data_IF_396570759546
#
_entry.id   IF_396570759546
#
_cell.length_a   1.000
_cell.length_b   1.000
_cell.length_c   1.000
_cell.angle_alpha   90.00
_cell.angle_beta   90.00
_cell.angle_gamma   90.00
#
_symmetry.space_group_name_H-M   'P 1'
#
loop_
_entity.id
_entity.type
_entity.pdbx_description
1 polymer ?
#
# COMPACT_ATOMS: atom_id res chain seq x y z
N UNK A 1 -4.13 11.93 0.91
CA UNK A 1 -4.74 11.00 1.14
C UNK A 1 -5.95 10.58 0.44
N UNK A 2 -6.16 9.76 -0.08
CA UNK A 2 -7.50 9.11 -1.00
C UNK A 2 -8.23 8.24 -0.34
N UNK A 3 -9.22 8.10 -0.27
CA UNK A 3 -10.34 7.11 0.71
C UNK A 3 -11.71 7.07 -0.66
N UNK A 4 -12.60 6.09 -0.86
CA UNK A 4 -13.17 5.67 -1.76
C UNK A 4 -14.01 4.46 -0.71
N UNK A 5 -15.33 4.65 -0.95
CA UNK A 5 -16.05 3.56 -0.08
C UNK A 5 -15.98 2.13 -0.65
N UNK A 6 -15.59 0.84 0.12
CA UNK A 6 -15.84 -0.11 -0.54
C UNK A 6 -15.94 -1.14 0.48
N UNK A 7 -16.86 -2.32 0.07
CA UNK A 7 -17.12 -3.32 0.70
C UNK A 7 -16.21 -4.71 0.18
N UNK A 8 -15.28 -4.67 -0.65
CA UNK A 8 -14.33 -5.43 -1.01
C UNK A 8 -13.55 -5.82 -0.30
N UNK A 9 -13.11 -5.51 0.86
CA UNK A 9 -11.66 -5.77 2.06
C UNK A 9 -12.67 -5.59 3.20
N UNK A 10 -13.33 -6.45 4.23
CA UNK A 10 -14.59 -6.31 5.40
C UNK A 10 -14.50 -7.29 6.41
N UNK A 11 -14.75 -6.84 7.34
CA UNK A 11 -15.20 -7.47 8.75
C UNK A 11 -16.13 -7.28 9.48
N UNK A 12 -16.96 -8.11 9.44
CA UNK A 12 -18.32 -7.42 10.27
C UNK A 12 -18.31 -7.46 11.89
N UNK A 13 -17.43 -7.93 12.83
CA UNK A 13 -17.28 -8.24 13.63
C UNK A 13 -17.06 -6.94 14.60
N UNK A 14 -17.55 -6.20 15.61
CA UNK A 14 -18.05 -5.13 16.85
C UNK A 14 -19.28 -5.03 17.46
N UNK A 15 -18.88 -4.33 17.93
CA UNK A 15 -19.84 -4.40 19.79
C UNK A 15 -21.48 -4.35 19.20
N UNK A 16 -22.25 -4.10 18.24
CA UNK A 16 -23.63 -4.31 18.34
C UNK A 16 -23.66 -6.04 17.50
N UNK A 17 -23.04 -6.63 17.64
CA UNK A 17 -23.20 -8.03 17.03
C UNK A 17 -23.52 -8.61 18.51
N UNK A 18 -23.55 -7.98 19.49
CA UNK A 18 -24.36 -8.67 20.64
C UNK A 18 -26.12 -8.50 20.22
N UNK A 19 -26.48 -7.85 19.43
CA UNK A 19 -27.83 -7.21 19.21
C UNK A 19 -28.54 -8.11 18.67
N UNK A 20 -27.60 -8.99 17.57
CA UNK A 20 -27.94 -10.44 16.75
C UNK A 20 -27.27 -11.41 16.65
N UNK A 21 -27.66 -12.00 18.19
CA UNK A 21 -26.94 -13.16 18.46
C UNK A 21 -26.65 -14.43 17.19
N UNK A 22 -28.13 -14.60 16.20
CA UNK A 22 -28.13 -15.41 15.06
C UNK A 22 -26.64 -15.47 14.05
N UNK A 23 -25.98 -13.94 14.03
CA UNK A 23 -24.78 -13.71 13.59
C UNK A 23 -23.56 -14.04 14.18
N UNK A 24 -23.43 -14.52 15.56
CA UNK A 24 -22.43 -14.65 16.26
C UNK A 24 -21.56 -15.44 15.65
N UNK A 25 -20.36 -16.09 15.29
CA UNK A 25 -19.67 -16.54 14.45
C UNK A 25 -19.34 -16.86 13.38
N UNK A 26 -20.51 -15.99 12.93
CA UNK A 26 -20.49 -16.40 11.11
C UNK A 26 -19.13 -16.13 10.20
N UNK A 27 -18.69 -16.35 9.23
CA UNK A 27 -17.27 -16.24 8.66
C UNK A 27 -17.50 -14.41 8.11
N UNK A 28 -18.41 -13.78 8.33
CA UNK A 28 -18.41 -12.13 8.01
C UNK A 28 -17.51 -11.33 9.20
N UNK A 29 -17.59 -12.37 10.53
CA UNK A 29 -16.26 -11.80 11.61
C UNK A 29 -15.58 -11.82 11.41
N UNK A 30 -15.02 -12.31 10.37
CA UNK A 30 -13.65 -12.44 10.35
C UNK A 30 -13.56 -11.60 9.15
N UNK A 31 -11.88 -11.71 8.39
CA UNK A 31 -10.99 -10.52 7.19
C UNK A 31 -11.72 -12.05 5.82
N UNK A 32 -12.66 -10.78 5.19
CA UNK A 32 -13.42 -11.13 3.75
C UNK A 32 -12.91 -10.29 2.87
N UNK A 33 -12.57 -10.97 1.65
CA UNK A 33 -12.02 -9.97 0.40
C UNK A 33 -11.88 -10.44 -0.66
N UNK A 34 -12.88 -10.25 -1.48
CA UNK A 34 -12.61 -9.75 -3.15
C UNK A 34 -11.78 -9.35 -3.58
N UNK A 35 -10.29 -9.95 -3.74
CA UNK A 35 -9.17 -10.23 -3.87
C UNK A 35 -8.73 -9.49 -5.80
N UNK A 36 -10.15 -10.22 -6.20
CA UNK A 36 -9.84 -9.69 -7.69
C UNK A 36 -10.25 -8.15 -8.24
N UNK A 37 -11.28 -8.01 -7.52
CA UNK A 37 -11.64 -6.49 -7.45
C UNK A 37 -10.95 -5.91 -6.63
N UNK A 38 -10.19 -5.89 -5.46
CA UNK A 38 -9.26 -4.68 -5.27
C UNK A 38 -8.12 -5.17 -6.13
N UNK A 39 -7.73 -5.98 -6.33
CA UNK A 39 -6.61 -5.59 -7.72
C UNK A 39 -6.80 -4.92 -8.29
N UNK A 40 -7.94 -4.63 -9.50
CA UNK A 40 -8.70 -4.34 -10.69
C UNK A 40 -8.75 -2.30 -9.80
N UNK A 41 -9.11 -2.39 -9.36
CA UNK A 41 -9.70 -0.99 -8.38
C UNK A 41 -8.66 -0.09 -7.86
N UNK A 42 -7.52 -0.96 -7.15
CA UNK A 42 -6.64 -0.16 -6.27
C UNK A 42 -5.41 -0.06 -6.98
N UNK A 43 -5.09 -1.00 -7.64
CA UNK A 43 -3.68 -0.89 -8.60
C UNK A 43 -3.49 0.39 -9.32
N UNK A 44 -4.55 0.78 -10.42
CA UNK A 44 -4.71 2.15 -10.78
C UNK A 44 -5.02 3.12 -10.26
N UNK A 45 -5.42 3.03 -8.64
CA UNK A 45 -6.25 4.75 -8.48
C UNK A 45 -4.65 4.69 -7.20
N UNK A 46 -3.81 3.90 -6.79
CA UNK A 46 -2.82 4.03 -6.38
C UNK A 46 -1.48 4.94 -7.05
N UNK A 47 -1.55 4.06 -8.38
CA UNK A 47 -0.29 4.71 -8.85
C UNK A 47 -0.55 5.71 -9.44
N UNK A 48 -2.17 6.20 -10.02
CA UNK A 48 -2.10 7.52 -10.34
C UNK A 48 -2.18 8.76 -9.19
N UNK A 49 -2.49 8.43 -7.87
CA UNK A 49 -2.52 9.46 -6.59
C UNK A 49 -1.12 9.09 -6.24
N UNK A 50 0.01 8.68 -6.55
CA UNK A 50 1.28 8.61 -6.31
C UNK A 50 1.89 9.72 -7.02
N UNK A 51 1.62 9.59 -8.78
CA UNK A 51 2.22 10.53 -9.90
C UNK A 51 1.33 12.02 -9.49
N UNK A 52 0.40 11.91 -9.41
CA UNK A 52 -0.29 13.39 -8.85
C UNK A 52 0.04 13.75 -7.62
N UNK A 53 0.53 13.81 -6.57
CA UNK A 53 1.10 13.98 -5.84
C UNK A 53 2.56 14.17 -5.89
N UNK A 54 3.35 13.24 -6.94
CA UNK A 54 4.69 13.88 -6.42
C UNK A 54 4.97 14.96 -7.77
N UNK A 55 3.48 15.22 -8.67
CA UNK A 55 3.76 16.62 -9.32
C UNK A 55 3.24 17.81 -8.75
N UNK A 56 1.90 17.22 -7.25
CA UNK A 56 1.95 18.54 -6.96
C UNK A 56 3.48 18.91 -5.94
N UNK A 57 4.14 18.26 -5.67
CA UNK A 57 5.26 18.28 -4.65
C UNK A 57 6.50 18.81 -6.33
N UNK A 58 5.98 19.18 -7.07
CA UNK A 58 7.56 19.13 -8.12
C UNK A 58 8.60 17.96 -8.34
N UNK A 59 7.83 16.99 -7.58
CA UNK A 59 9.36 15.59 -8.07
C UNK A 59 8.78 15.29 -9.20
N UNK A 60 9.84 14.42 -9.64
CA UNK A 60 9.79 13.53 -11.01
C UNK A 60 10.02 11.99 -10.56
N UNK A 61 8.65 11.16 -10.28
CA UNK A 61 8.78 10.18 -10.13
C UNK A 61 9.64 8.99 -10.06
N UNK A 62 9.92 8.81 -11.41
CA UNK A 62 11.02 8.28 -12.29
C UNK A 62 12.37 8.54 -11.51
N UNK A 63 12.77 9.82 -10.72
CA UNK A 63 13.99 9.77 -10.02
C UNK A 63 13.63 9.58 -8.55
N UNK A 64 12.41 8.97 -8.21
CA UNK A 64 12.79 8.50 -6.54
C UNK A 64 13.23 7.24 -6.67
N UNK A 65 14.55 7.48 -5.93
CA UNK A 65 15.61 5.88 -5.37
C UNK A 65 14.47 4.93 -4.82
N UNK A 66 14.05 4.69 -3.96
CA UNK A 66 12.86 4.04 -3.49
C UNK A 66 11.65 4.18 -3.28
N UNK A 67 10.73 2.65 -3.47
CA UNK A 67 9.73 2.52 -3.29
C UNK A 67 9.26 1.72 -2.21
N UNK A 68 8.89 2.21 -1.18
CA UNK A 68 8.60 1.45 -0.03
C UNK A 68 6.83 1.12 0.55
N UNK A 69 6.03 0.24 -0.84
CA UNK A 69 5.00 0.22 -0.73
C UNK A 69 4.36 -0.56 0.15
N UNK A 70 2.93 -0.84 0.14
CA UNK A 70 2.05 -1.61 0.98
C UNK A 70 2.59 -3.07 1.19
N UNK A 71 2.85 -4.08 2.04
CA UNK A 71 3.28 -5.33 1.69
C UNK A 71 2.63 -6.16 1.91
N UNK A 72 1.53 -6.69 1.18
CA UNK A 72 0.27 -7.69 1.15
C UNK A 72 0.11 -8.54 -0.46
N UNK A 73 0.27 -8.25 -1.52
CA UNK A 73 0.66 -8.90 -2.54
C UNK A 73 1.24 -8.16 -4.02
N UNK A 74 2.72 -8.76 -3.86
CA UNK A 74 3.81 -8.90 -5.23
C UNK A 74 3.57 -8.19 -6.24
N UNK A 75 2.09 -8.96 -6.92
CA UNK A 75 2.22 -8.75 -8.35
C UNK A 75 1.00 -7.19 -8.50
N UNK A 76 0.76 -6.68 -7.27
CA UNK A 76 0.42 -5.57 -7.53
C UNK A 76 1.93 -4.24 -7.28
N UNK A 77 2.62 -4.38 -6.12
CA UNK A 77 3.69 -3.61 -6.04
C UNK A 77 4.60 -3.39 -6.89
N UNK A 78 4.39 -4.42 -8.22
CA UNK A 78 5.08 -4.39 -9.27
C UNK A 78 4.00 -3.48 -10.32
N UNK A 79 3.35 -3.46 -10.86
CA UNK A 79 2.25 -2.53 -11.31
C UNK A 79 2.62 -1.54 -11.17
N UNK A 80 2.14 -1.17 -9.55
CA UNK A 80 2.89 0.14 -9.37
C UNK A 80 3.94 0.81 -9.44
N UNK A 81 4.91 0.11 -8.68
CA UNK A 81 5.84 0.13 -9.21
C UNK A 81 6.73 0.89 -10.32
N UNK A 82 5.75 -0.27 -11.59
CA UNK A 82 6.52 -0.05 -13.20
C UNK A 82 5.69 1.39 -13.24
N UNK A 83 4.31 1.19 -13.34
CA UNK A 83 3.53 2.90 -13.46
C UNK A 83 4.45 4.11 -12.82
N UNK A 84 5.29 4.10 -11.55
CA UNK A 84 5.02 5.18 -11.27
C UNK A 84 7.16 5.08 -11.22
N UNK A 85 7.35 4.49 -11.82
CA UNK A 85 8.70 4.96 -11.94
C UNK A 85 9.51 5.07 -13.52
N UNK A 86 7.87 4.33 -14.26
CA UNK A 86 8.03 4.62 -15.91
C UNK A 86 9.05 3.72 -16.25
N UNK A 87 9.22 2.61 -15.64
CA UNK A 87 10.28 1.37 -16.12
C UNK A 87 10.41 0.18 -15.07
N UNK A 88 10.66 -0.84 -15.23
CA UNK A 88 11.17 -2.08 -14.76
C UNK A 88 11.60 -1.11 -13.62
N UNK A 89 11.33 -1.42 -12.10
CA UNK A 89 12.49 -1.48 -10.96
C UNK A 89 13.38 -2.05 -11.02
N UNK A 90 14.77 -1.70 -10.61
CA UNK A 90 15.94 -2.07 -10.26
C UNK A 90 15.68 -3.09 -9.26
N UNK A 91 16.63 -4.16 -9.15
CA UNK A 91 16.56 -4.65 -7.65
C UNK A 91 16.78 -3.79 -6.29
N UNK A 92 15.97 -3.73 -5.15
CA UNK A 92 16.19 -2.85 -4.02
C UNK A 92 15.33 -1.14 -4.26
N UNK A 93 14.91 -0.98 -5.60
CA UNK A 93 14.26 -0.16 -5.62
C UNK A 93 12.71 0.09 -5.55
N UNK A 94 11.82 -1.23 -5.46
CA UNK A 94 10.85 -1.70 -5.07
C UNK A 94 11.00 -2.31 -3.65
N UNK A 95 11.09 -2.19 -2.86
CA UNK A 95 11.14 -3.25 -1.50
C UNK A 95 9.99 -4.20 -1.04
N UNK A 96 10.51 -5.02 -1.60
CA UNK A 96 9.88 -6.41 -1.08
C UNK A 96 10.06 -7.08 0.57
N UNK A 97 9.08 -7.19 1.38
CA UNK A 97 9.19 -8.40 2.57
C UNK A 97 8.21 -9.21 3.09
N UNK A 98 7.01 -9.02 2.41
CA UNK A 98 5.75 -9.85 2.50
C UNK A 98 5.86 -11.02 2.43
N UNK A 99 6.96 -11.99 1.42
CA UNK A 99 7.92 -12.94 1.75
C UNK A 99 8.07 -13.64 3.29
N UNK A 100 8.40 -12.89 3.66
CA UNK A 100 9.31 -13.09 5.40
C UNK A 100 7.83 -12.54 6.30
N UNK A 101 6.82 -11.78 6.44
CA UNK A 101 6.04 -11.07 7.13
C UNK A 101 4.23 -11.34 6.45
N UNK A 102 4.40 -11.98 5.54
CA UNK A 102 2.91 -12.23 5.05
C UNK A 102 2.43 -10.43 4.71
N UNK A 103 0.94 -10.54 4.82
CA UNK A 103 0.45 -9.23 4.89
C UNK A 103 0.25 -8.32 6.11
N UNK A 104 1.18 -7.53 6.38
CA UNK A 104 0.83 -7.03 8.25
C UNK A 104 -0.21 -5.86 8.47
N UNK A 105 -1.07 -5.36 7.25
CA UNK A 105 -1.46 -4.19 7.01
C UNK A 105 -0.83 -2.89 6.83
N UNK A 106 -1.68 -2.55 8.39
CA UNK A 106 -0.82 -0.67 8.60
C UNK A 106 0.85 -1.03 8.27
N UNK A 107 1.46 -1.85 9.00
CA UNK A 107 2.71 -1.84 9.47
C UNK A 107 4.27 -2.09 8.19
N UNK A 108 3.37 -2.79 7.20
CA UNK A 108 3.68 -3.45 6.17
C UNK A 108 5.05 -2.57 5.33
N UNK A 109 4.50 -0.91 4.68
CA UNK A 109 4.97 -0.25 4.20
C UNK A 109 6.07 0.10 4.87
N UNK A 110 5.92 0.29 6.73
CA UNK A 110 7.16 1.14 7.76
C UNK A 110 7.89 0.33 8.11
N UNK A 111 7.58 -1.77 8.38
CA UNK A 111 9.02 -2.40 8.14
C UNK A 111 9.12 -2.44 7.00
N UNK A 112 9.06 -2.66 5.71
CA UNK A 112 9.62 -2.28 3.89
C UNK A 112 10.81 -0.98 4.42
N UNK A 113 10.29 0.30 4.53
CA UNK A 113 11.15 1.43 5.58
C UNK A 113 12.20 1.47 6.26
N UNK A 114 12.08 0.98 7.39
CA UNK A 114 12.75 0.46 8.27
C UNK A 114 14.05 -0.65 7.88
N UNK A 115 13.33 -1.31 7.13
CA UNK A 115 14.73 -2.80 7.25
C UNK A 115 15.37 -2.00 5.71
N UNK A 116 15.14 -0.88 4.84
CA UNK A 116 15.74 -0.63 3.53
C UNK A 116 15.49 0.78 3.42
N UNK A 117 16.78 1.13 4.56
CA UNK A 117 16.63 2.84 4.32
C UNK A 117 18.15 3.29 4.59
N UNK A 118 18.94 2.48 5.02
CA UNK A 118 20.53 2.48 4.79
C UNK A 118 21.37 3.30 4.11
N UNK A 119 21.37 2.80 2.82
CA UNK A 119 22.19 3.00 1.64
C UNK A 119 21.10 4.92 1.26
N UNK A 120 20.75 5.19 2.08
CA UNK A 120 20.32 6.57 1.78
C UNK A 120 21.34 7.53 1.65
N UNK A 121 21.75 8.34 0.73
CA UNK A 121 22.69 9.59 0.71
C UNK A 121 21.91 10.86 1.43
N UNK A 122 21.94 11.40 2.18
CA UNK A 122 21.94 13.31 1.98
C UNK A 122 21.12 13.77 0.52
N UNK A 123 19.89 13.67 0.18
CA UNK A 123 19.23 14.48 -1.06
C UNK A 123 18.56 13.48 -1.72
N UNK A 124 18.82 12.27 -1.33
CA UNK A 124 18.28 11.01 -2.11
C UNK A 124 16.61 11.48 -1.58
N UNK A 125 15.64 10.90 -2.45
CA UNK A 125 14.02 11.04 -2.24
C UNK A 125 13.46 9.71 -2.29
N UNK A 126 12.39 9.41 -1.61
CA UNK A 126 11.90 7.64 -1.76
C UNK A 126 10.29 7.84 -0.84
N UNK A 127 9.64 7.27 -1.59
CA UNK A 127 7.79 7.07 -1.36
C UNK A 127 8.03 6.00 -0.04
N UNK A 128 7.11 6.70 0.57
CA UNK A 128 6.34 5.25 1.67
C UNK A 128 4.78 5.32 1.11
N UNK A 129 4.24 4.58 0.93
CA UNK A 129 2.81 4.56 0.36
C UNK A 129 2.32 3.02 1.32
N UNK A 130 0.90 3.21 1.78
CA UNK A 130 0.46 2.72 2.20
C UNK A 130 -1.13 1.97 1.59
N UNK A 131 -1.72 1.40 1.08
CA UNK A 131 -2.92 1.24 0.62
C UNK A 131 -3.68 -0.28 0.80
N UNK A 132 -5.12 -0.15 0.97
CA UNK A 132 -6.09 -1.30 1.68
C UNK A 132 -7.27 -1.13 1.83
N UNK A 133 -7.89 -1.79 2.71
CA UNK A 133 -9.02 -1.84 3.17
C UNK A 133 -9.76 -0.25 3.51
N UNK A 134 -11.32 -0.50 3.26
CA UNK A 134 -11.69 1.65 3.13
C UNK A 134 -12.35 1.35 1.69
N UNK A 135 -11.86 1.86 0.47
CA UNK A 135 -10.62 1.54 0.39
C UNK A 135 -9.70 3.04 1.02
N UNK A 136 -8.79 3.23 1.40
CA UNK A 136 -7.95 3.83 1.82
C UNK A 136 -6.42 3.72 0.88
N UNK A 137 -5.70 4.82 0.70
CA UNK A 137 -4.67 4.87 0.51
C UNK A 137 -3.74 6.35 0.35
N UNK A 138 -2.34 6.10 1.33
CA UNK A 138 -1.88 7.12 1.60
C UNK A 138 -0.22 6.70 1.27
N UNK A 139 0.14 8.13 1.13
CA UNK A 139 1.87 8.53 -0.01
C UNK A 139 2.00 9.77 1.09
N UNK A 140 3.42 9.86 1.44
CA UNK A 140 4.33 9.85 2.26
C UNK A 140 5.61 9.98 1.27
N UNK A 141 6.20 11.23 0.85
CA UNK A 141 7.43 11.54 -0.17
C UNK A 141 8.20 11.89 1.31
N UNK A 142 9.33 11.26 1.31
CA UNK A 142 10.75 11.26 2.21
C UNK A 142 12.02 11.66 1.06
N UNK A 143 12.95 12.75 1.85
CA UNK A 143 14.16 13.24 1.69
C UNK A 143 15.36 13.05 2.85
N UNK A 144 16.01 12.12 2.66
CA UNK A 144 17.28 11.73 3.57
C UNK A 144 17.91 13.37 3.61
N UNK A 145 18.40 13.97 4.98
CA UNK A 145 19.20 14.67 5.56
C UNK A 145 20.11 14.55 5.57
#
# INVERSE_FOLDING_TARGET
LKTQFSNNIRNNFGFLNRAAPEGIGASDKLFVQEGRKVFREVVPMVAEMIVQHAGDLGLDPTALKRLWLHQANINMNELIGKRVLGREPAPGENVIILDEYANTSSAGSIIAFHKANDDFASGDTGLICSFGAGYSAGTVFVRKR
#
